data_IF_156082241670
#
_entry.id   IF_156082241670
#
_cell.length_a   1.000
_cell.length_b   1.000
_cell.length_c   1.000
_cell.angle_alpha   90.00
_cell.angle_beta   90.00
_cell.angle_gamma   90.00
#
_symmetry.space_group_name_H-M   'P 1'
#
loop_
_entity.id
_entity.type
_entity.pdbx_description
1 polymer ?
#
# COMPACT_ATOMS: atom_id res chain seq x y z
N UNK A 1 -21.17 29.05 -60.81
CA UNK A 1 -21.73 28.48 -60.57
C UNK A 1 -20.58 26.72 -59.96
N UNK A 2 -19.62 27.22 -59.35
CA UNK A 2 -20.18 27.14 -57.78
C UNK A 2 -21.05 25.59 -57.38
N UNK A 3 -19.88 24.88 -56.95
CA UNK A 3 -20.14 24.38 -55.37
C UNK A 3 -18.60 23.83 -55.15
N UNK A 4 -17.77 23.84 -53.86
CA UNK A 4 -17.54 23.75 -53.05
C UNK A 4 -18.27 22.81 -51.39
N UNK A 5 -18.41 21.55 -52.15
CA UNK A 5 -18.56 20.85 -50.40
C UNK A 5 -17.74 20.52 -49.71
N UNK A 6 -17.48 20.14 -48.51
CA UNK A 6 -17.08 20.90 -47.71
C UNK A 6 -15.73 20.36 -46.85
N UNK A 7 -15.38 20.92 -46.25
CA UNK A 7 -13.81 20.30 -45.55
C UNK A 7 -14.44 19.33 -44.73
N UNK A 8 -13.16 18.66 -44.82
CA UNK A 8 -13.96 17.33 -43.92
C UNK A 8 -12.77 17.87 -42.66
N UNK A 9 -13.66 18.51 -41.67
CA UNK A 9 -13.63 18.60 -39.96
C UNK A 9 -13.29 16.84 -39.38
N UNK A 10 -12.26 16.38 -40.15
CA UNK A 10 -11.90 15.08 -39.42
C UNK A 10 -12.05 15.01 -37.78
N UNK A 11 -12.87 14.81 -37.22
CA UNK A 11 -12.83 14.75 -35.76
C UNK A 11 -11.62 14.60 -35.16
N UNK A 12 -10.36 15.03 -34.78
CA UNK A 12 -9.63 14.52 -34.11
C UNK A 12 -10.39 13.77 -33.13
N UNK A 13 -9.63 12.31 -32.80
CA UNK A 13 -10.22 11.60 -31.68
C UNK A 13 -9.82 12.49 -30.58
N UNK A 14 -11.15 12.20 -29.43
CA UNK A 14 -10.94 12.84 -28.60
C UNK A 14 -9.42 12.48 -27.85
N UNK A 15 -9.35 13.97 -27.24
CA UNK A 15 -7.44 13.22 -26.41
C UNK A 15 -7.50 13.07 -25.51
N UNK A 16 -9.09 13.22 -24.54
CA UNK A 16 -9.57 13.00 -23.40
C UNK A 16 -9.93 11.17 -22.99
N UNK A 17 -9.28 10.34 -23.58
CA UNK A 17 -9.62 8.92 -23.26
C UNK A 17 -8.11 8.56 -22.91
N UNK A 18 -7.48 9.40 -21.99
CA UNK A 18 -6.48 8.81 -21.53
C UNK A 18 -6.90 6.93 -20.61
N UNK A 19 -6.74 6.02 -21.22
CA UNK A 19 -7.22 4.85 -20.63
C UNK A 19 -6.78 4.90 -19.08
N UNK A 20 -8.46 5.06 -18.72
CA UNK A 20 -8.62 5.15 -17.19
C UNK A 20 -8.30 3.45 -16.52
N UNK A 21 -7.15 3.42 -16.43
CA UNK A 21 -7.41 2.31 -15.94
C UNK A 21 -7.95 2.03 -14.42
N UNK A 22 -9.06 1.22 -14.02
CA UNK A 22 -10.03 1.44 -13.24
C UNK A 22 -9.62 1.03 -11.73
N UNK A 23 -9.71 1.72 -10.97
CA UNK A 23 -8.99 1.14 -9.48
C UNK A 23 -10.30 0.01 -9.02
N UNK A 24 -9.75 -1.17 -8.89
CA UNK A 24 -10.67 -1.98 -7.83
C UNK A 24 -10.12 -2.28 -6.88
N UNK A 25 -11.19 -2.30 -5.29
CA UNK A 25 -10.70 -2.26 -4.49
C UNK A 25 -9.95 -3.21 -4.25
N UNK A 26 -9.73 -4.25 -4.41
CA UNK A 26 -9.13 -5.28 -3.68
C UNK A 26 -7.60 -4.89 -4.07
N UNK A 27 -7.34 -4.31 -5.21
CA UNK A 27 -5.75 -3.87 -5.42
C UNK A 27 -5.91 -2.51 -4.50
N UNK A 28 -6.81 -1.64 -4.39
CA UNK A 28 -6.88 -0.64 -3.59
C UNK A 28 -6.35 -1.24 -1.91
N UNK A 29 -6.67 -2.13 -1.70
CA UNK A 29 -6.33 -2.44 -0.19
C UNK A 29 -5.32 -3.70 -0.16
N UNK A 30 -4.62 -3.96 -1.28
CA UNK A 30 -3.35 -4.54 -1.60
C UNK A 30 -2.56 -3.47 -1.18
N UNK A 31 -2.86 -2.33 -2.02
CA UNK A 31 -2.11 -0.73 -1.58
C UNK A 31 -1.46 -0.68 -0.40
N UNK A 32 -3.02 -0.31 0.27
CA UNK A 32 -3.11 0.11 1.81
C UNK A 32 -1.97 -0.62 2.49
N UNK A 33 -2.23 -1.97 2.28
CA UNK A 33 -1.40 -3.30 3.52
C UNK A 33 0.18 -2.83 3.10
N UNK A 34 0.44 -2.38 1.65
CA UNK A 34 1.86 -2.58 1.34
C UNK A 34 2.65 -1.13 2.07
N UNK A 35 1.61 -0.28 2.52
CA UNK A 35 1.94 1.10 2.78
C UNK A 35 1.88 0.70 3.99
N UNK A 36 1.03 -0.06 5.02
CA UNK A 36 1.24 0.05 6.26
C UNK A 36 2.11 -0.50 6.49
N UNK A 37 2.36 -1.88 5.99
CA UNK A 37 3.74 -2.61 6.27
C UNK A 37 5.00 -1.75 6.01
N UNK A 38 4.97 -0.86 5.43
CA UNK A 38 6.00 0.59 5.34
C UNK A 38 6.26 1.19 6.45
N UNK A 39 4.96 1.66 7.01
CA UNK A 39 4.75 2.18 8.23
C UNK A 39 5.00 1.67 9.22
N UNK A 40 4.95 0.61 9.52
CA UNK A 40 4.93 -0.44 10.65
C UNK A 40 6.72 -0.39 10.80
N UNK A 41 7.43 -0.65 9.73
CA UNK A 41 8.74 -1.22 9.38
C UNK A 41 9.45 0.26 10.18
N UNK A 42 9.00 1.48 9.79
CA UNK A 42 9.40 2.45 10.23
C UNK A 42 8.93 3.19 11.68
N UNK A 43 8.12 2.72 12.08
CA UNK A 43 7.71 2.72 13.38
C UNK A 43 8.27 1.80 14.33
N UNK A 44 8.85 0.24 14.05
CA UNK A 44 9.72 -0.34 14.26
C UNK A 44 10.82 -0.01 14.91
N UNK A 45 11.66 1.46 14.30
CA UNK A 45 13.23 1.60 13.67
C UNK A 45 14.07 1.18 12.88
N UNK A 46 13.26 0.57 12.35
CA UNK A 46 14.05 -0.62 11.08
C UNK A 46 13.98 0.17 9.86
N UNK A 47 13.69 0.52 9.60
CA UNK A 47 14.12 1.65 8.33
C UNK A 47 13.82 3.23 8.29
N UNK A 48 14.58 3.79 7.78
CA UNK A 48 14.31 5.41 8.06
C UNK A 48 12.91 5.89 7.53
N UNK A 49 12.41 7.00 7.56
CA UNK A 49 12.04 7.60 7.16
C UNK A 49 12.20 8.33 6.04
N UNK A 50 11.41 8.20 5.50
CA UNK A 50 11.71 8.53 3.61
C UNK A 50 11.98 10.31 3.74
N UNK A 51 10.80 10.65 3.65
CA UNK A 51 11.04 12.36 4.08
C UNK A 51 12.17 13.20 5.44
N UNK A 52 12.29 12.39 6.53
CA UNK A 52 13.21 13.19 7.66
C UNK A 52 14.63 12.35 7.40
N UNK A 53 14.72 11.04 6.40
CA UNK A 53 15.68 10.49 6.43
C UNK A 53 16.33 9.82 7.99
N UNK A 54 15.30 10.26 8.89
CA UNK A 54 16.03 9.68 10.76
C UNK A 54 15.37 8.43 10.71
N UNK A 55 15.62 7.85 11.39
CA UNK A 55 15.49 6.47 12.44
C UNK A 55 14.35 6.74 13.54
N UNK A 56 12.97 6.96 13.64
CA UNK A 56 12.18 7.53 14.62
C UNK A 56 11.39 6.46 15.40
N UNK A 57 11.96 5.53 16.35
CA UNK A 57 11.52 4.58 16.56
C UNK A 57 9.80 5.17 17.38
N UNK A 58 8.66 4.56 16.52
CA UNK A 58 7.43 4.71 17.56
C UNK A 58 6.68 3.56 17.28
N UNK A 59 6.30 2.76 18.59
CA UNK A 59 6.11 1.25 18.64
C UNK A 59 4.53 1.55 18.95
N UNK A 60 3.81 2.70 19.48
CA UNK A 60 2.34 3.15 18.90
C UNK A 60 2.06 2.90 17.54
N UNK A 61 2.67 3.68 16.93
CA UNK A 61 2.63 4.01 15.75
C UNK A 61 2.69 2.72 14.90
N UNK A 62 3.80 1.59 15.08
CA UNK A 62 4.20 0.58 14.39
C UNK A 62 2.95 -0.32 14.80
N UNK A 63 2.17 -0.56 16.07
CA UNK A 63 1.55 -1.54 16.46
C UNK A 63 -0.19 -0.94 15.79
N UNK A 64 -0.19 0.46 15.60
CA UNK A 64 -1.81 0.65 14.65
C UNK A 64 -1.24 0.50 13.44
N UNK A 65 -0.56 0.21 12.84
CA UNK A 65 0.11 -0.12 11.11
C UNK A 65 0.02 -1.76 10.72
N UNK A 66 0.36 -2.48 11.86
CA UNK A 66 0.40 -3.50 11.69
C UNK A 66 -1.34 -4.29 12.23
N UNK A 67 -1.86 -3.72 13.11
CA UNK A 67 -3.43 -4.07 13.26
C UNK A 67 -4.40 -3.91 12.54
N UNK A 68 -4.15 -2.59 11.85
CA UNK A 68 -4.82 -2.21 10.56
C UNK A 68 -4.57 -3.05 9.12
N UNK A 69 -3.29 -3.46 9.33
CA UNK A 69 -2.72 -4.31 7.80
C UNK A 69 -3.48 -5.56 7.98
N UNK A 70 -3.34 -6.32 9.40
CA UNK A 70 -4.22 -7.49 9.61
C UNK A 70 -5.36 -7.48 9.46
N UNK A 71 -6.07 -6.54 9.84
CA UNK A 71 -7.67 -6.10 9.22
C UNK A 71 -8.08 -6.57 7.87
N UNK A 72 -7.03 -5.72 7.54
CA UNK A 72 -7.22 -5.42 5.72
C UNK A 72 -6.98 -6.99 5.64
N UNK A 73 -6.21 -7.46 5.81
CA UNK A 73 -5.34 -8.78 5.07
C UNK A 73 -7.01 -9.80 5.20
N UNK A 74 -7.33 -9.56 6.28
CA UNK A 74 -9.18 -10.49 6.45
C UNK A 74 -9.81 -9.98 5.03
N UNK A 75 -9.83 -9.07 4.78
CA UNK A 75 -10.87 -9.20 3.53
C UNK A 75 -10.15 -9.16 2.11
N UNK A 76 -8.59 -9.61 2.61
CA UNK A 76 -8.04 -9.94 1.03
C UNK A 76 -7.96 -11.31 0.90
N UNK A 77 -7.91 -12.35 2.11
CA UNK A 77 -7.89 -14.15 2.07
C UNK A 77 -8.86 -14.09 1.23
N UNK A 78 -10.31 -14.09 1.17
CA UNK A 78 -10.88 -15.17 0.40
C UNK A 78 -10.98 -14.92 -1.24
N UNK A 79 -10.24 -13.91 -1.32
CA UNK A 79 -9.76 -13.40 -2.70
C UNK A 79 -8.14 -13.52 -3.47
N UNK A 80 -7.26 -13.75 -2.55
CA UNK A 80 -6.16 -14.05 -2.48
C UNK A 80 -5.77 -15.63 -3.02
N UNK A 81 -5.11 -16.48 -3.69
CA UNK A 81 -4.54 -17.31 -3.89
C UNK A 81 -3.78 -18.09 -2.80
N UNK A 82 -3.39 -19.02 -3.10
CA UNK A 82 -2.82 -19.69 -1.89
C UNK A 82 -1.28 -19.17 -1.52
N UNK A 83 -0.24 -18.89 -2.95
CA UNK A 83 0.86 -18.43 -2.52
C UNK A 83 0.55 -17.07 -2.21
N UNK A 84 -0.15 -16.07 -2.53
CA UNK A 84 -0.66 -14.53 -1.79
C UNK A 84 -0.93 -15.25 -0.42
N UNK A 85 -2.04 -15.69 -0.22
CA UNK A 85 -2.25 -15.82 0.75
C UNK A 85 -1.11 -16.42 2.56
N UNK A 86 -0.04 -16.95 1.67
CA UNK A 86 1.32 -17.56 2.26
C UNK A 86 2.46 -16.02 2.79
N UNK A 87 1.99 -14.98 1.90
CA UNK A 87 3.03 -14.02 1.85
C UNK A 87 2.32 -13.06 2.80
N UNK A 88 1.19 -12.99 2.83
CA UNK A 88 0.17 -11.95 3.66
C UNK A 88 0.36 -12.17 4.99
N UNK A 89 0.40 -13.96 5.43
CA UNK A 89 0.24 -14.27 6.60
C UNK A 89 2.19 -14.00 6.79
N UNK A 90 3.10 -14.13 6.15
CA UNK A 90 4.61 -14.39 6.60
C UNK A 90 4.70 -12.74 6.63
N UNK A 91 4.31 -12.17 5.90
CA UNK A 91 4.65 -10.75 6.49
C UNK A 91 4.30 -10.36 7.61
N UNK A 92 2.68 -10.69 7.91
CA UNK A 92 2.16 -9.99 9.17
C UNK A 92 3.20 -11.04 10.90
N UNK A 93 3.29 -12.60 10.23
CA UNK A 93 4.02 -12.83 10.84
C UNK A 93 5.55 -11.94 11.25
N UNK A 94 6.54 -11.50 10.32
CA UNK A 94 7.41 -11.21 10.44
C UNK A 94 7.09 -9.64 11.38
N UNK A 95 6.26 -9.00 11.02
CA UNK A 95 5.97 -7.68 11.26
C UNK A 95 5.81 -7.66 13.21
N UNK A 96 4.75 -9.07 13.53
CA UNK A 96 4.45 -9.28 15.03
C UNK A 96 5.74 -9.24 15.38
N UNK A 97 6.50 -10.72 14.89
CA UNK A 97 7.60 -11.17 15.78
C UNK A 97 9.01 -9.81 15.87
N UNK A 98 9.32 -9.27 15.13
CA UNK A 98 9.87 -7.55 15.38
C UNK A 98 9.15 -6.91 16.13
N UNK A 99 8.06 -6.00 16.64
CA UNK A 99 7.07 -6.02 17.02
C UNK A 99 7.71 -5.94 18.52
N UNK A 100 7.19 -7.83 19.33
CA UNK A 100 7.88 -7.79 20.30
C UNK A 100 9.19 -8.12 20.66
N UNK A 101 10.15 -8.18 19.50
CA UNK A 101 11.32 -7.78 19.70
C UNK A 101 12.09 -6.50 20.00
N UNK A 102 11.42 -5.35 19.52
CA UNK A 102 11.65 -4.13 19.83
C UNK A 102 10.97 -3.41 21.03
N UNK A 103 9.79 -4.04 21.30
CA UNK A 103 9.25 -3.61 22.36
C UNK A 103 9.84 -4.22 23.96
N UNK A 104 10.54 -5.72 23.33
CA UNK A 104 11.61 -6.08 24.77
C UNK A 104 12.70 -4.63 25.08
N UNK A 105 13.21 -4.28 23.92
CA UNK A 105 14.08 -3.81 23.90
C UNK A 105 14.15 -2.19 24.90
N UNK A 106 12.77 -1.85 24.53
CA UNK A 106 12.72 -0.55 24.86
C UNK A 106 12.17 -0.72 26.26
N UNK A 107 11.81 -1.48 26.46
CA UNK A 107 11.23 -2.06 28.41
C UNK A 107 12.86 -1.93 29.20
N UNK A 108 14.15 -2.59 28.63
CA UNK A 108 14.83 -2.84 28.88
C UNK A 108 16.04 -1.03 28.78
N UNK A 109 15.60 -0.20 28.42
CA UNK A 109 16.10 1.08 28.50
C UNK A 109 15.81 2.34 29.33
N UNK A 110 14.46 1.95 29.93
CA UNK A 110 13.74 2.75 30.40
C UNK A 110 13.48 2.79 31.78
#
# INVERSE_FOLDING_TARGET
MSEQPPEQEESAPPQDAAERVPLHAPDLVRWCVSLLATSAWQGLGLIPDPATRKVERNLEDARLAIDAAAALIEHLRPRAGDAERRELDNLLATLRLNFVEQAGKEQASG
#
